data_IF_137958067573
#
_entry.id   IF_137958067573
#
_cell.length_a   1.000
_cell.length_b   1.000
_cell.length_c   1.000
_cell.angle_alpha   90.00
_cell.angle_beta   90.00
_cell.angle_gamma   90.00
#
_symmetry.space_group_name_H-M   'P 1'
#
loop_
_entity.id
_entity.type
_entity.pdbx_description
1 polymer ?
#
# COMPACT_ATOMS: atom_id res chain seq x y z
N UNK A 1 -5.23 -38.27 -2.56
CA UNK A 1 -4.57 -39.65 -3.46
C UNK A 1 -3.33 -39.14 -4.31
N UNK A 2 -2.28 -39.64 -3.52
CA UNK A 2 -0.99 -39.28 -4.50
C UNK A 2 -1.41 -40.61 -5.72
N UNK A 3 -0.76 -40.19 -6.92
CA UNK A 3 -0.84 -40.75 -8.26
C UNK A 3 0.54 -40.20 -8.43
N UNK A 4 1.37 -41.14 -9.53
CA UNK A 4 2.00 -40.38 -10.71
C UNK A 4 1.57 -40.21 -11.90
N UNK A 5 1.39 -38.73 -12.34
CA UNK A 5 1.05 -38.38 -13.40
C UNK A 5 1.33 -39.43 -14.54
N UNK A 6 2.32 -39.72 -14.83
CA UNK A 6 2.44 -40.99 -15.77
C UNK A 6 1.25 -41.61 -15.71
N UNK A 7 0.97 -42.68 -14.56
CA UNK A 7 -0.11 -43.45 -14.73
C UNK A 7 -1.74 -42.84 -14.60
N UNK A 8 -1.87 -41.61 -14.92
CA UNK A 8 -3.27 -41.10 -15.15
C UNK A 8 -4.24 -41.76 -15.89
N UNK A 9 -3.85 -41.96 -17.22
CA UNK A 9 -4.64 -42.78 -18.36
C UNK A 9 -5.09 -44.41 -17.81
N UNK A 10 -3.84 -44.75 -17.76
CA UNK A 10 -4.12 -46.10 -17.36
C UNK A 10 -5.15 -46.27 -16.08
N UNK A 11 -4.50 -45.67 -14.98
CA UNK A 11 -5.90 -45.57 -13.93
C UNK A 11 -7.54 -45.35 -13.40
N UNK A 12 -7.19 -44.42 -15.24
CA UNK A 12 -8.47 -43.96 -15.60
C UNK A 12 -9.20 -44.95 -16.58
N UNK A 13 -8.62 -45.31 -16.97
CA UNK A 13 -8.88 -46.90 -17.71
C UNK A 13 -9.37 -47.77 -17.03
N UNK A 14 -8.72 -48.46 -15.88
CA UNK A 14 -9.10 -49.63 -15.66
C UNK A 14 -10.48 -49.17 -14.44
N UNK A 15 -10.29 -47.81 -14.08
CA UNK A 15 -11.08 -47.45 -13.24
C UNK A 15 -12.85 -47.38 -13.72
N UNK A 16 -13.14 -46.89 -15.11
CA UNK A 16 -13.75 -47.05 -16.09
C UNK A 16 -14.33 -48.91 -16.20
N UNK A 17 -13.74 -49.61 -16.41
CA UNK A 17 -13.33 -50.79 -16.64
C UNK A 17 -14.20 -51.43 -15.37
N UNK A 18 -13.78 -51.40 -14.52
CA UNK A 18 -14.46 -51.63 -12.82
C UNK A 18 -15.41 -51.30 -12.48
N UNK A 19 -15.41 -49.76 -13.04
CA UNK A 19 -17.10 -49.73 -12.80
C UNK A 19 -18.11 -50.32 -14.15
N UNK A 20 -17.58 -50.50 -14.73
CA UNK A 20 -18.53 -51.46 -15.76
C UNK A 20 -19.01 -52.91 -15.52
N UNK A 21 -17.65 -53.39 -14.37
CA UNK A 21 -18.11 -54.75 -14.01
C UNK A 21 -19.10 -54.85 -12.73
N UNK A 22 -19.55 -53.21 -12.22
CA UNK A 22 -20.04 -52.83 -11.07
C UNK A 22 -19.43 -52.54 -9.91
N UNK A 23 -18.27 -52.55 -10.31
CA UNK A 23 -17.56 -51.98 -8.91
C UNK A 23 -17.84 -50.35 -8.52
N UNK A 24 -17.88 -49.75 -6.97
CA UNK A 24 -18.36 -48.92 -7.20
C UNK A 24 -17.91 -47.54 -5.98
N UNK A 25 -16.72 -48.29 -5.21
CA UNK A 25 -15.98 -48.13 -4.64
C UNK A 25 -14.58 -48.20 -4.48
N UNK A 26 -13.52 -47.50 -4.25
CA UNK A 26 -11.94 -47.82 -4.37
C UNK A 26 -11.58 -47.81 -2.49
N UNK A 27 -10.44 -48.45 -2.52
CA UNK A 27 -9.54 -48.12 -1.26
C UNK A 27 -8.14 -47.84 -2.08
N UNK A 28 -7.18 -47.29 -1.12
CA UNK A 28 -6.10 -46.52 -1.59
C UNK A 28 -5.45 -45.97 -0.83
N UNK A 29 -4.07 -46.43 -0.82
CA UNK A 29 -3.03 -45.31 0.37
C UNK A 29 -2.89 -44.43 0.78
N UNK A 30 -2.55 -43.46 1.85
CA UNK A 30 -2.70 -41.96 2.32
C UNK A 30 -1.21 -41.85 2.06
N UNK A 31 -0.16 -42.43 2.35
CA UNK A 31 1.41 -42.53 2.45
C UNK A 31 2.27 -42.72 0.98
N UNK A 32 1.32 -43.92 0.52
CA UNK A 32 2.35 -44.23 -1.00
C UNK A 32 1.46 -43.84 -2.46
N UNK A 33 2.16 -44.14 -3.48
CA UNK A 33 1.84 -43.82 -4.67
C UNK A 33 0.24 -44.79 -5.02
N UNK A 34 -0.85 -43.96 -5.34
CA UNK A 34 -2.06 -45.13 -6.08
C UNK A 34 -1.64 -45.52 -7.49
N UNK A 35 -1.41 -46.29 -7.64
CA UNK A 35 -1.70 -47.41 -9.08
C UNK A 35 -2.46 -48.36 -9.20
N UNK A 36 -2.11 -49.06 -10.23
CA UNK A 36 -2.98 -50.46 -10.56
C UNK A 36 -2.85 -51.04 -9.33
N UNK A 37 -1.79 -51.53 -8.40
CA UNK A 37 -1.39 -52.63 -7.59
C UNK A 37 -1.54 -52.02 -6.47
N UNK A 38 -2.09 -50.93 -5.92
CA UNK A 38 -1.88 -50.27 -4.76
C UNK A 38 -3.49 -49.83 -4.98
N UNK A 39 -4.17 -49.91 -5.43
CA UNK A 39 -5.32 -49.77 -5.67
C UNK A 39 -6.89 -50.97 -5.67
N UNK A 40 -7.78 -50.81 -4.62
CA UNK A 40 -8.57 -51.99 -4.62
C UNK A 40 -9.40 -51.44 -4.49
N UNK A 41 -10.66 -52.61 -5.49
CA UNK A 41 -11.90 -52.16 -6.09
C UNK A 41 -13.05 -53.07 -5.44
N UNK A 42 -13.92 -52.71 -4.69
CA UNK A 42 -15.07 -52.69 -4.03
C UNK A 42 -16.00 -52.53 -4.95
N UNK A 43 -17.32 -53.25 -4.65
CA UNK A 43 -18.70 -53.25 -4.93
C UNK A 43 -19.47 -52.31 -4.44
N UNK A 44 -19.24 -52.33 -2.83
CA UNK A 44 -19.90 -51.61 -1.56
C UNK A 44 -18.55 -50.98 -1.13
N UNK A 45 -19.92 -49.80 -0.36
CA UNK A 45 -18.21 -48.91 0.81
C UNK A 45 -18.35 -49.28 1.19
N UNK A 46 -18.91 -50.66 1.97
CA UNK A 46 -18.84 -51.42 3.85
C UNK A 46 -17.80 -52.28 3.05
N UNK A 47 -17.43 -53.18 2.54
CA UNK A 47 -16.26 -53.73 1.75
C UNK A 47 -15.28 -52.82 1.93
N UNK A 48 -15.21 -51.69 1.02
CA UNK A 48 -14.24 -50.80 0.79
C UNK A 48 -13.65 -50.23 2.14
N UNK A 49 -14.66 -49.96 3.33
CA UNK A 49 -14.44 -49.76 4.72
C UNK A 49 -13.74 -50.77 5.61
N UNK A 50 -14.42 -51.79 5.57
CA UNK A 50 -14.38 -53.25 5.86
C UNK A 50 -12.64 -53.69 5.52
N UNK A 51 -11.59 -53.16 4.42
CA UNK A 51 -10.83 -53.50 4.12
C UNK A 51 -9.60 -52.82 4.87
N UNK A 52 -10.07 -51.54 6.11
CA UNK A 52 -9.65 -51.18 6.91
C UNK A 52 -9.26 -51.96 7.94
N UNK A 53 -10.51 -52.83 8.40
CA UNK A 53 -10.39 -53.96 9.80
C UNK A 53 -9.82 -55.25 9.72
N UNK A 54 -9.42 -55.88 8.28
CA UNK A 54 -8.69 -57.17 8.07
C UNK A 54 -7.30 -57.04 7.10
N UNK A 55 -6.84 -56.72 7.83
CA UNK A 55 -5.13 -57.33 7.62
C UNK A 55 -4.34 -56.10 8.65
N UNK A 56 -3.29 -56.23 8.24
CA UNK A 56 -1.72 -55.71 8.76
C UNK A 56 -2.18 -54.00 8.64
N UNK A 57 -2.91 -53.37 8.03
CA UNK A 57 -2.92 -52.58 7.34
C UNK A 57 -3.95 -51.37 8.57
N UNK A 58 -2.93 -50.41 9.28
CA UNK A 58 -4.14 -49.83 10.28
C UNK A 58 -4.67 -48.84 9.69
N UNK A 59 -5.98 -48.35 10.35
CA UNK A 59 -7.04 -47.40 9.37
C UNK A 59 -6.45 -46.02 9.06
N UNK A 60 -4.68 -45.53 9.79
CA UNK A 60 -4.24 -44.28 9.12
C UNK A 60 -3.63 -44.64 8.08
N UNK A 61 -3.66 -45.54 7.07
CA UNK A 61 -2.66 -45.48 6.28
C UNK A 61 -3.31 -46.06 5.12
N UNK A 62 -4.83 -45.76 4.96
CA UNK A 62 -6.07 -45.88 3.46
C UNK A 62 -7.03 -45.36 3.97
N UNK A 63 -7.80 -45.04 2.80
CA UNK A 63 -8.76 -44.27 2.81
C UNK A 63 -9.96 -44.59 1.31
N UNK A 64 -11.05 -44.29 1.32
CA UNK A 64 -12.16 -45.01 0.41
C UNK A 64 -12.39 -43.79 -0.40
N UNK A 65 -12.95 -43.82 -1.32
CA UNK A 65 -13.94 -43.02 -2.53
C UNK A 65 -14.78 -44.04 -3.15
N UNK A 66 -15.76 -43.19 -3.67
CA UNK A 66 -16.34 -43.55 -4.82
C UNK A 66 -15.78 -43.62 -6.22
N UNK A 67 -16.28 -44.58 -6.64
CA UNK A 67 -14.99 -44.69 -7.95
C UNK A 67 -15.60 -44.16 -9.42
N UNK A 68 -16.58 -43.39 -9.48
CA UNK A 68 -16.96 -42.28 -10.23
C UNK A 68 -16.24 -40.64 -9.78
N UNK A 69 -15.77 -40.82 -8.58
CA UNK A 69 -15.45 -39.83 -7.83
C UNK A 69 -13.79 -39.80 -8.31
N UNK A 70 -12.60 -41.16 -8.40
CA UNK A 70 -12.22 -41.32 -8.93
C UNK A 70 -11.73 -41.18 -10.49
N UNK A 71 -12.53 -41.54 -11.21
CA UNK A 71 -12.75 -40.94 -12.53
C UNK A 71 -13.02 -39.56 -13.09
N UNK A 72 -13.80 -38.87 -12.27
CA UNK A 72 -13.71 -37.29 -12.39
C UNK A 72 -12.70 -36.73 -12.16
N UNK A 73 -11.88 -36.93 -11.24
CA UNK A 73 -10.90 -36.53 -10.84
C UNK A 73 -9.35 -36.46 -11.71
N UNK A 74 -9.49 -37.77 -12.09
CA UNK A 74 -8.35 -38.50 -13.19
C UNK A 74 -8.87 -37.79 -14.93
N UNK A 75 -10.31 -37.62 -14.86
CA UNK A 75 -10.59 -36.93 -16.18
C UNK A 75 -10.39 -35.33 -16.01
N UNK A 76 -10.10 -34.85 -14.99
CA UNK A 76 -9.64 -33.48 -14.62
C UNK A 76 -8.25 -33.20 -15.04
N UNK A 77 -7.29 -34.08 -14.72
CA UNK A 77 -6.23 -34.25 -15.33
C UNK A 77 -5.61 -34.03 -16.85
N UNK A 78 -6.79 -35.34 -17.27
CA UNK A 78 -6.78 -35.48 -18.66
C UNK A 78 -6.51 -34.32 -19.48
N UNK A 79 -7.66 -33.34 -19.06
CA UNK A 79 -8.12 -31.77 -19.08
C UNK A 79 -7.15 -30.89 -19.11
N UNK A 80 -6.57 -30.73 -18.33
CA UNK A 80 -6.03 -29.74 -17.18
C UNK A 80 -4.63 -29.03 -18.24
N UNK A 81 -3.91 -29.71 -19.11
CA UNK A 81 -2.69 -29.71 -19.85
C UNK A 81 -1.09 -30.17 -19.19
N UNK A 82 -1.34 -30.81 -18.10
CA UNK A 82 -0.23 -30.94 -17.36
C UNK A 82 0.09 -32.43 -18.07
N UNK A 83 1.57 -32.41 -18.11
CA UNK A 83 2.42 -33.31 -18.82
C UNK A 83 1.74 -34.73 -18.29
N UNK A 84 1.50 -35.42 -18.95
CA UNK A 84 0.95 -37.06 -18.17
C UNK A 84 2.19 -38.19 -18.73
N UNK A 85 3.38 -37.19 -19.55
CA UNK A 85 4.54 -38.31 -19.65
C UNK A 85 5.23 -38.17 -18.39
N UNK A 86 6.15 -37.28 -17.95
CA UNK A 86 6.33 -36.89 -16.51
C UNK A 86 6.18 -37.66 -15.24
N UNK A 87 7.17 -38.63 -15.10
CA UNK A 87 7.09 -39.22 -13.42
C UNK A 87 7.14 -38.31 -12.59
N UNK A 88 5.69 -37.85 -11.98
CA UNK A 88 5.62 -36.81 -10.68
C UNK A 88 4.38 -36.89 -10.23
N UNK A 89 4.79 -37.17 -8.50
CA UNK A 89 3.68 -37.31 -7.87
C UNK A 89 3.09 -36.24 -7.92
N UNK A 90 1.53 -36.21 -8.19
CA UNK A 90 0.68 -35.32 -7.89
C UNK A 90 -0.61 -36.10 -6.49
N UNK A 91 -1.12 -35.14 -5.87
CA UNK A 91 -2.00 -35.21 -4.66
C UNK A 91 -3.66 -35.19 -5.81
N UNK A 92 -3.75 -35.91 -6.19
CA UNK A 92 -5.12 -36.03 -7.61
C UNK A 92 -6.19 -35.58 -6.71
N UNK A 93 -6.67 -35.75 -5.58
CA UNK A 93 -8.06 -35.18 -4.85
C UNK A 93 -8.00 -33.75 -4.51
N UNK A 94 -6.74 -33.13 -4.17
CA UNK A 94 -6.01 -31.75 -3.83
C UNK A 94 -6.26 -30.92 -5.13
N UNK A 95 -5.65 -31.51 -6.35
CA UNK A 95 -5.48 -30.87 -7.88
C UNK A 95 -6.83 -30.67 -8.17
N UNK A 96 -7.99 -32.03 -8.41
CA UNK A 96 -8.91 -31.65 -8.84
C UNK A 96 -9.46 -30.71 -8.09
N UNK A 97 -10.03 -30.57 -6.81
CA UNK A 97 -10.76 -30.00 -5.93
C UNK A 97 -9.98 -28.02 -6.45
N UNK A 98 -8.84 -27.60 -6.59
CA UNK A 98 -8.13 -26.45 -7.01
C UNK A 98 -8.99 -26.10 -8.42
N UNK A 99 -8.76 -27.45 -8.81
CA UNK A 99 -9.05 -27.11 -10.55
C UNK A 99 -10.60 -26.92 -10.81
N UNK A 100 -11.33 -27.25 -9.83
CA UNK A 100 -13.06 -27.54 -10.19
C UNK A 100 -13.31 -25.89 -9.04
N UNK A 101 -12.30 -25.36 -8.32
CA UNK A 101 -12.89 -24.27 -7.35
C UNK A 101 -12.45 -23.25 -8.36
N UNK A 102 -11.18 -23.30 -9.09
CA UNK A 102 -10.87 -22.13 -10.18
C UNK A 102 -12.03 -22.10 -11.31
N UNK A 103 -12.13 -23.25 -11.86
CA UNK A 103 -13.66 -22.99 -13.16
C UNK A 103 -14.73 -23.12 -12.48
N UNK A 104 -15.14 -23.12 -11.29
CA UNK A 104 -16.59 -22.42 -10.41
C UNK A 104 -16.18 -20.57 -10.49
N UNK A 105 -15.04 -20.54 -9.79
CA UNK A 105 -14.53 -18.69 -10.21
C UNK A 105 -15.04 -18.30 -11.73
N UNK A 106 -14.00 -19.31 -12.30
CA UNK A 106 -14.20 -18.63 -14.17
C UNK A 106 -15.73 -18.75 -14.62
N UNK A 107 -16.69 -19.67 -14.53
CA UNK A 107 -17.91 -20.10 -14.31
C UNK A 107 -18.91 -19.25 -14.15
N UNK A 108 -18.51 -18.82 -12.64
CA UNK A 108 -19.65 -18.08 -12.07
C UNK A 108 -18.85 -16.60 -13.01
N UNK A 109 -17.95 -16.01 -13.31
CA UNK A 109 -17.61 -14.95 -14.13
C UNK A 109 -17.96 -15.15 -15.47
N UNK A 110 -18.71 -16.28 -16.15
CA UNK A 110 -19.66 -16.19 -17.44
C UNK A 110 -20.69 -16.41 -17.38
N UNK A 111 -21.66 -16.37 -16.32
CA UNK A 111 -22.80 -16.45 -16.32
C UNK A 111 -23.57 -15.17 -16.24
N UNK A 112 -24.35 -14.92 -17.39
CA UNK A 112 -25.01 -13.49 -17.95
C UNK A 112 -26.04 -13.26 -17.15
N UNK A 113 -25.91 -11.88 -16.98
CA UNK A 113 -27.67 -11.07 -16.65
C UNK A 113 -27.73 -10.89 -14.74
N UNK A 114 -26.99 -11.60 -14.11
CA UNK A 114 -27.18 -11.13 -12.80
C UNK A 114 -25.90 -10.29 -12.84
N UNK A 115 -25.87 -8.82 -11.94
CA UNK A 115 -25.40 -8.27 -11.65
C UNK A 115 -24.18 -8.82 -10.94
N UNK A 116 -22.63 -8.68 -11.16
CA UNK A 116 -21.86 -9.55 -10.29
C UNK A 116 -21.42 -8.77 -9.07
N UNK A 117 -22.54 -9.93 -8.11
CA UNK A 117 -22.42 -9.23 -6.98
C UNK A 117 -20.72 -8.99 -6.32
N UNK A 118 -19.89 -10.22 -6.43
CA UNK A 118 -18.79 -10.13 -5.95
C UNK A 118 -17.80 -8.99 -6.48
N UNK A 119 -18.23 -8.03 -7.84
CA UNK A 119 -17.57 -7.15 -8.58
C UNK A 119 -18.40 -5.53 -7.39
N UNK A 120 -19.40 -5.57 -7.31
CA UNK A 120 -19.38 -4.47 -6.54
C UNK A 120 -19.31 -4.65 -5.17
N UNK A 121 -19.02 -5.80 -4.37
CA UNK A 121 -18.75 -6.30 -3.14
C UNK A 121 -17.52 -5.22 -2.72
N UNK A 122 -16.84 -5.78 -4.16
CA UNK A 122 -15.18 -5.59 -4.17
C UNK A 122 -14.67 -4.19 -4.49
N UNK A 123 -15.77 -3.32 -5.40
CA UNK A 123 -16.21 -1.89 -5.88
C UNK A 123 -16.46 -0.87 -4.09
N UNK A 124 -17.29 -1.58 -3.66
CA UNK A 124 -17.84 -1.00 -2.58
C UNK A 124 -16.34 -0.70 -1.24
N UNK A 125 -15.63 -2.18 -1.51
CA UNK A 125 -14.84 -2.24 -0.50
C UNK A 125 -13.89 -1.45 -0.82
N UNK A 126 -13.19 -1.32 -2.07
CA UNK A 126 -11.93 -0.32 -2.37
C UNK A 126 -12.49 1.12 -2.13
N UNK A 127 -13.57 1.44 -2.75
CA UNK A 127 -13.76 3.22 -2.21
C UNK A 127 -13.49 3.42 -0.60
N UNK A 128 -14.43 2.32 0.29
CA UNK A 128 -14.08 2.40 1.66
C UNK A 128 -12.69 2.55 2.24
N UNK A 129 -11.84 1.34 1.45
CA UNK A 129 -10.54 1.29 2.03
C UNK A 129 -9.68 2.52 1.19
N UNK A 130 -10.14 3.42 0.02
CA UNK A 130 -9.37 3.83 0.19
C UNK A 130 -9.94 5.76 0.45
N UNK A 131 -10.79 5.25 1.48
CA UNK A 131 -11.10 6.88 2.10
C UNK A 131 -12.33 7.54 1.79
N UNK A 132 -13.47 6.96 0.84
CA UNK A 132 -14.24 7.59 0.29
C UNK A 132 -15.33 7.44 1.10
N UNK A 133 -15.66 5.87 1.86
CA UNK A 133 -16.52 5.91 2.75
C UNK A 133 -17.69 4.84 2.70
N UNK A 134 -18.45 4.49 2.68
CA UNK A 134 -20.06 3.70 2.42
C UNK A 134 -21.15 4.10 1.51
N UNK A 135 -21.23 5.83 1.46
CA UNK A 135 -21.90 6.33 1.41
C UNK A 135 -22.30 6.36 -0.37
N UNK A 136 -21.31 5.69 -1.46
CA UNK A 136 -21.53 5.97 -2.38
C UNK A 136 -22.52 4.78 -2.78
N UNK A 137 -21.92 3.37 -2.12
CA UNK A 137 -22.38 2.29 -2.64
C UNK A 137 -23.79 2.31 -3.23
N UNK A 138 -24.97 2.96 -2.95
CA UNK A 138 -26.16 2.84 -3.82
C UNK A 138 -25.76 3.84 -5.13
N UNK A 139 -25.08 4.71 -5.43
CA UNK A 139 -24.80 5.27 -6.95
C UNK A 139 -24.05 4.58 -7.66
N UNK A 140 -22.90 3.97 -6.81
CA UNK A 140 -22.34 2.35 -7.81
C UNK A 140 -23.37 1.35 -8.09
N UNK A 141 -24.01 0.95 -7.17
CA UNK A 141 -24.89 -0.08 -7.91
C UNK A 141 -25.32 0.19 -8.79
N UNK A 142 -26.45 1.63 -8.82
CA UNK A 142 -27.29 2.26 -9.63
C UNK A 142 -26.33 2.20 -10.86
N UNK A 143 -25.34 2.31 -11.05
CA UNK A 143 -24.81 2.95 -12.55
C UNK A 143 -23.91 1.56 -12.94
N UNK A 144 -23.90 0.43 -12.50
CA UNK A 144 -23.48 -1.20 -12.58
C UNK A 144 -24.65 -1.27 -13.13
N UNK A 145 -26.04 -0.85 -12.39
CA UNK A 145 -27.36 -2.06 -12.77
C UNK A 145 -27.54 -1.16 -14.22
N UNK A 146 -27.36 -0.27 -14.99
CA UNK A 146 -27.68 0.42 -15.44
C UNK A 146 -26.62 0.13 -17.30
N UNK A 147 -25.40 -0.76 -16.60
CA UNK A 147 -24.69 -1.16 -17.74
C UNK A 147 -24.35 -0.26 -18.52
N UNK A 148 -23.56 1.34 -18.06
CA UNK A 148 -22.87 1.51 -18.40
C UNK A 148 -21.47 1.97 -18.27
N UNK A 149 -21.11 1.88 -20.34
CA UNK A 149 -19.38 1.71 -19.69
C UNK A 149 -18.67 2.11 -19.05
N UNK A 150 -18.70 3.68 -18.98
CA UNK A 150 -17.94 4.49 -18.47
C UNK A 150 -18.32 5.57 -17.69
N UNK A 151 -18.24 5.39 -16.04
CA UNK A 151 -18.71 6.60 -15.31
C UNK A 151 -17.92 6.89 -14.33
N UNK A 152 -18.90 7.93 -13.67
CA UNK A 152 -18.14 8.91 -12.81
C UNK A 152 -19.05 9.12 -11.25
N UNK A 153 -18.69 8.59 -9.89
CA UNK A 153 -19.32 9.39 -8.75
C UNK A 153 -18.33 10.61 -8.29
N UNK A 154 -19.19 11.51 -7.93
CA UNK A 154 -19.01 12.90 -7.32
C UNK A 154 -18.87 12.07 -5.65
N UNK A 155 -18.05 13.03 -5.39
CA UNK A 155 -17.75 12.77 -3.56
C UNK A 155 -17.04 14.13 -3.02
N UNK A 156 -17.46 14.69 -2.25
CA UNK A 156 -17.01 15.67 -1.47
C UNK A 156 -16.82 15.83 -0.01
N UNK A 157 -15.53 16.14 0.37
CA UNK A 157 -14.57 16.10 1.78
C UNK A 157 -14.45 17.57 2.27
N UNK A 158 -14.97 18.07 3.61
CA UNK A 158 -14.64 18.99 3.99
C UNK A 158 -13.51 18.96 5.15
N UNK A 159 -12.44 19.44 5.18
CA UNK A 159 -11.50 19.04 6.08
C UNK A 159 -10.99 20.83 6.63
N UNK A 160 -10.52 21.14 7.73
CA UNK A 160 -10.14 22.27 8.36
C UNK A 160 -9.39 23.36 8.28
N UNK A 161 -8.87 22.91 6.55
CA UNK A 161 -8.00 23.39 6.14
C UNK A 161 -8.15 23.81 4.37
N UNK A 162 -9.68 23.29 3.83
CA UNK A 162 -9.91 23.37 2.36
C UNK A 162 -11.30 22.32 2.42
N UNK A 163 -11.96 22.46 1.42
CA UNK A 163 -13.08 21.11 0.96
C UNK A 163 -12.06 20.39 -0.28
N UNK A 164 -12.41 19.17 -0.27
CA UNK A 164 -11.46 18.01 -1.31
C UNK A 164 -12.77 17.71 -2.36
N UNK A 165 -13.04 18.25 -3.56
CA UNK A 165 -13.78 17.68 -4.22
C UNK A 165 -13.31 16.29 -4.85
N UNK A 166 -13.63 15.15 -5.45
CA UNK A 166 -13.23 14.29 -5.90
C UNK A 166 -14.66 13.36 -6.93
N UNK A 167 -13.88 13.09 -7.96
CA UNK A 167 -14.79 12.51 -9.07
C UNK A 167 -14.15 11.06 -9.28
N UNK A 168 -14.64 9.83 -8.83
CA UNK A 168 -14.39 8.98 -8.72
C UNK A 168 -14.42 8.23 -10.00
N UNK A 169 -13.81 7.44 -11.44
CA UNK A 169 -13.91 7.07 -12.42
C UNK A 169 -13.71 5.46 -12.42
N UNK A 170 -14.92 4.49 -13.00
CA UNK A 170 -15.16 3.46 -13.03
C UNK A 170 -15.23 3.54 -14.64
N UNK A 171 -14.74 1.77 -14.95
CA UNK A 171 -14.96 2.02 -16.42
C UNK A 171 -15.32 -0.08 -16.25
N UNK A 172 -16.25 -0.52 -17.22
CA UNK A 172 -16.20 -1.98 -17.59
C UNK A 172 -15.36 -2.43 -18.58
N UNK A 173 -14.88 -3.55 -18.22
CA UNK A 173 -13.95 -4.15 -19.09
C UNK A 173 -14.36 -4.64 -20.23
N UNK A 174 -13.56 -4.40 -21.11
CA UNK A 174 -13.59 -4.53 -22.84
C UNK A 174 -14.03 -6.47 -23.19
N UNK A 175 -13.43 -6.58 -22.06
CA UNK A 175 -13.23 -8.42 -22.27
C UNK A 175 -13.92 -8.95 -21.33
N UNK A 176 -14.32 -8.65 -19.94
CA UNK A 176 -15.92 -9.05 -19.36
C UNK A 176 -16.70 -8.14 -18.84
N UNK A 177 -17.59 -9.05 -18.15
CA UNK A 177 -19.02 -7.66 -17.50
C UNK A 177 -18.47 -7.11 -16.06
N UNK A 178 -16.69 -7.29 -15.86
CA UNK A 178 -16.16 -6.29 -14.72
C UNK A 178 -16.10 -4.82 -14.52
N UNK A 179 -16.29 -3.89 -13.59
CA UNK A 179 -15.85 -3.00 -13.66
C UNK A 179 -14.95 -2.71 -12.69
N UNK A 180 -13.99 -1.94 -12.78
CA UNK A 180 -12.78 -1.49 -12.33
C UNK A 180 -12.57 0.15 -12.06
N UNK A 181 -12.14 0.45 -10.82
CA UNK A 181 -12.56 1.88 -10.13
C UNK A 181 -10.64 2.15 -10.53
N UNK A 182 -10.45 3.21 -11.38
CA UNK A 182 -9.19 3.29 -12.32
C UNK A 182 -8.21 4.57 -11.90
N UNK A 183 -9.16 5.43 -11.72
CA UNK A 183 -8.43 6.70 -10.95
C UNK A 183 -9.41 7.45 -10.50
N UNK A 184 -9.49 8.64 -9.54
CA UNK A 184 -10.44 9.85 -9.07
C UNK A 184 -9.43 10.81 -9.44
N UNK A 185 -10.19 11.97 -10.17
CA UNK A 185 -9.42 13.06 -9.86
C UNK A 185 -10.11 14.19 -8.73
N UNK A 186 -9.40 14.48 -8.00
CA UNK A 186 -9.25 15.63 -6.88
C UNK A 186 -8.99 17.01 -6.85
N UNK A 187 -9.58 17.71 -6.27
CA UNK A 187 -9.48 18.99 -6.29
C UNK A 187 -9.16 19.76 -4.90
N UNK A 188 -8.80 20.36 -4.59
CA UNK A 188 -8.70 20.85 -3.38
C UNK A 188 -9.17 22.81 -3.65
N UNK A 189 -9.84 22.56 -3.16
CA UNK A 189 -10.59 24.05 -2.44
C UNK A 189 -10.38 24.77 -1.18
N UNK A 190 -9.49 25.72 -1.41
CA UNK A 190 -9.27 26.26 0.00
C UNK A 190 -9.79 28.19 0.37
N UNK A 191 -10.11 28.49 1.07
CA UNK A 191 -10.80 29.62 1.39
C UNK A 191 -9.52 30.53 0.64
N UNK A 192 -9.90 31.63 0.06
CA UNK A 192 -9.17 33.19 -0.54
C UNK A 192 -8.17 32.49 -1.08
N UNK A 193 -8.22 31.16 -1.70
CA UNK A 193 -7.12 30.76 -2.55
C UNK A 193 -7.99 31.27 -4.32
N UNK A 194 -6.89 31.96 -5.42
CA UNK A 194 -7.16 32.25 -6.59
C UNK A 194 -7.13 30.92 -7.27
N UNK A 195 -6.78 29.99 -6.98
CA UNK A 195 -6.09 28.42 -7.84
C UNK A 195 -6.90 27.41 -6.73
N UNK A 196 -7.44 26.87 -7.16
CA UNK A 196 -7.51 25.20 -6.61
C UNK A 196 -6.93 23.96 -7.74
N UNK A 197 -5.60 23.61 -6.76
CA UNK A 197 -4.88 22.59 -7.56
C UNK A 197 -5.73 21.40 -7.36
N UNK A 198 -5.38 20.64 -8.90
CA UNK A 198 -5.94 19.59 -9.38
C UNK A 198 -5.26 18.71 -9.56
N UNK A 199 -5.08 17.27 -9.13
CA UNK A 199 -4.35 15.79 -9.78
C UNK A 199 -5.26 14.63 -9.90
N UNK A 200 -5.22 13.68 -10.83
CA UNK A 200 -5.60 12.88 -11.11
C UNK A 200 -4.63 11.62 -10.45
N UNK A 201 -5.53 11.03 -9.87
CA UNK A 201 -4.80 9.83 -8.81
C UNK A 201 -5.39 8.32 -9.23
N UNK A 202 -4.39 7.56 -9.92
CA UNK A 202 -4.40 6.31 -10.33
C UNK A 202 -4.78 5.18 -9.42
N UNK A 203 -5.63 4.39 -9.45
CA UNK A 203 -5.78 2.98 -8.57
C UNK A 203 -5.45 2.05 -8.91
N UNK A 204 -4.88 1.43 -8.18
CA UNK A 204 -4.23 -0.01 -8.34
C UNK A 204 -4.34 -0.68 -7.03
N UNK A 205 -4.04 -2.28 -6.42
CA UNK A 205 -3.74 -2.82 -5.91
C UNK A 205 -2.88 -2.34 -4.79
N UNK A 206 -1.54 -2.55 -5.45
CA UNK A 206 -0.66 -1.86 -4.28
C UNK A 206 0.29 -0.59 -4.51
N UNK A 207 -0.30 0.60 -5.25
CA UNK A 207 0.14 1.95 -5.82
C UNK A 207 -0.92 3.25 -5.35
N UNK A 208 -2.19 2.69 -4.05
CA UNK A 208 -3.14 3.86 -4.26
C UNK A 208 -3.03 5.07 -3.43
N UNK A 209 -3.01 6.06 -3.70
CA UNK A 209 -3.41 7.11 -2.82
C UNK A 209 -4.61 7.22 -2.78
N UNK A 210 -4.62 7.28 -0.78
CA UNK A 210 -6.11 7.48 -0.39
C UNK A 210 -7.13 8.61 -0.29
N UNK A 211 -8.30 8.98 -0.43
CA UNK A 211 -8.26 10.47 -0.37
C UNK A 211 -7.98 11.52 0.70
N UNK A 212 -7.40 10.91 1.80
CA UNK A 212 -6.49 11.77 2.96
C UNK A 212 -5.53 12.05 2.53
N UNK A 213 -4.76 11.31 1.75
CA UNK A 213 -3.39 11.33 1.63
C UNK A 213 -3.34 12.45 -0.02
N UNK A 214 -4.53 11.92 -0.83
CA UNK A 214 -4.63 13.28 -2.00
C UNK A 214 -5.20 14.86 -1.54
N UNK A 215 -5.52 14.91 -0.15
CA UNK A 215 -5.64 15.87 0.36
C UNK A 215 -4.35 16.46 0.56
N UNK A 216 -3.43 15.61 1.10
CA UNK A 216 -2.02 16.12 2.20
C UNK A 216 -1.32 16.65 0.99
N UNK A 217 -1.40 15.82 -0.09
CA UNK A 217 -0.31 15.78 -1.25
C UNK A 217 -1.01 17.43 -2.22
N UNK A 218 -1.87 17.82 -2.36
CA UNK A 218 -2.40 19.21 -2.78
C UNK A 218 -2.25 20.08 -1.97
N UNK A 219 -2.51 19.76 -0.74
CA UNK A 219 -2.26 21.04 0.00
C UNK A 219 -0.46 21.02 0.72
N UNK A 220 0.25 20.67 -0.26
CA UNK A 220 1.78 20.65 -0.32
C UNK A 220 2.55 19.61 0.45
N UNK A 221 2.20 19.14 1.19
CA UNK A 221 2.59 17.86 1.86
C UNK A 221 3.32 16.88 1.33
N UNK A 222 3.92 16.01 1.84
CA UNK A 222 4.93 14.82 1.45
C UNK A 222 4.23 13.34 2.26
N UNK A 223 3.88 12.34 1.24
CA UNK A 223 3.38 11.26 1.60
C UNK A 223 4.25 10.14 1.62
N UNK A 224 4.34 9.28 2.54
CA UNK A 224 5.53 7.95 2.57
C UNK A 224 4.41 6.84 2.39
N UNK A 225 5.26 6.11 1.08
CA UNK A 225 4.55 4.61 0.74
C UNK A 225 5.29 3.38 0.86
N UNK A 226 5.01 2.18 0.86
CA UNK A 226 5.43 1.28 0.30
C UNK A 226 5.18 0.74 -0.82
N UNK A 227 5.36 1.15 -2.44
CA UNK A 227 5.59 0.95 -3.79
C UNK A 227 6.12 -0.39 -4.37
N UNK A 228 5.56 -0.72 -5.45
CA UNK A 228 5.68 -2.10 -6.19
C UNK A 228 6.50 -0.96 -7.73
N UNK A 229 7.55 -1.55 -7.81
CA UNK A 229 8.63 -1.58 -9.09
C UNK A 229 7.83 -2.40 -10.56
N UNK A 230 8.55 -2.21 -11.25
CA UNK A 230 7.86 -2.81 -12.68
C UNK A 230 8.37 -4.40 -12.36
N UNK A 231 9.05 -4.88 -11.94
CA UNK A 231 10.03 -6.38 -11.54
C UNK A 231 8.77 -6.57 -10.15
N UNK A 232 7.89 -5.36 -9.67
CA UNK A 232 7.10 -6.14 -8.17
C UNK A 232 8.02 -6.24 -6.62
N UNK A 233 9.04 -5.58 -6.86
CA UNK A 233 10.00 -5.21 -5.46
C UNK A 233 9.18 -4.19 -5.01
N UNK A 234 9.49 -4.15 -3.58
CA UNK A 234 8.88 -3.51 -2.95
C UNK A 234 9.80 -2.58 -2.24
N UNK A 235 9.71 -0.98 -2.22
CA UNK A 235 10.17 -0.21 -1.80
C UNK A 235 9.79 1.44 -1.27
N UNK A 236 10.29 1.75 -0.04
CA UNK A 236 10.01 2.69 0.48
C UNK A 236 9.67 4.10 -0.10
N UNK A 237 8.98 4.91 -0.44
CA UNK A 237 9.14 6.27 -1.18
C UNK A 237 8.65 7.32 -0.12
N UNK A 238 9.24 8.63 -0.10
CA UNK A 238 8.08 10.05 0.05
C UNK A 238 8.08 10.04 -1.20
N UNK A 239 6.17 10.94 -1.26
CA UNK A 239 6.05 11.46 -2.89
C UNK A 239 5.43 12.96 -2.27
N UNK A 240 6.06 13.73 -2.65
CA UNK A 240 5.01 15.37 -3.37
C UNK A 240 5.03 15.90 -4.16
N UNK A 241 4.01 16.88 -4.90
CA UNK A 241 3.70 17.15 -5.80
C UNK A 241 4.87 18.44 -6.01
N UNK A 242 5.28 18.27 -7.44
CA UNK A 242 5.91 20.24 -7.84
C UNK A 242 5.05 20.62 -8.53
N UNK A 243 4.42 21.66 -8.16
CA UNK A 243 3.78 22.63 -8.38
C UNK A 243 3.90 23.57 -9.75
N UNK A 244 5.34 23.15 -9.60
CA UNK A 244 6.29 24.33 -10.67
C UNK A 244 6.36 24.14 -11.85
N UNK A 245 6.47 22.62 -12.28
CA UNK A 245 6.38 21.91 -13.60
C UNK A 245 5.32 20.95 -13.70
N UNK A 246 4.09 21.42 -13.74
CA UNK A 246 3.04 20.40 -14.53
C UNK A 246 3.15 19.74 -15.82
N UNK A 247 2.99 18.23 -15.98
CA UNK A 247 3.24 17.60 -17.06
C UNK A 247 2.20 18.15 -18.13
N UNK A 248 2.09 17.36 -19.24
CA UNK A 248 2.00 17.47 -20.61
C UNK A 248 0.16 16.61 -20.11
N UNK A 249 -0.18 16.27 -19.38
CA UNK A 249 -1.35 15.36 -18.94
C UNK A 249 -2.31 16.32 -18.33
N UNK A 250 -2.26 17.61 -17.83
CA UNK A 250 -2.21 18.48 -17.04
C UNK A 250 -2.11 17.88 -15.29
N UNK A 251 -1.58 16.63 -15.23
CA UNK A 251 -1.44 16.51 -13.57
C UNK A 251 0.50 17.46 -13.18
N UNK A 252 0.49 17.72 -11.94
CA UNK A 252 1.57 17.95 -11.24
C UNK A 252 2.25 17.03 -11.35
N UNK A 253 4.01 17.09 -11.61
CA UNK A 253 5.13 16.18 -11.82
C UNK A 253 5.03 15.30 -10.42
N UNK A 254 5.42 14.28 -9.77
CA UNK A 254 5.41 13.70 -8.63
C UNK A 254 7.22 13.73 -8.12
N UNK A 255 7.40 13.96 -7.38
CA UNK A 255 8.98 14.10 -6.72
C UNK A 255 8.89 13.00 -5.56
N UNK A 256 10.26 11.54 -5.93
CA UNK A 256 10.23 10.68 -5.51
C UNK A 256 10.97 11.01 -4.53
N UNK A 257 11.50 10.31 -2.90
CA UNK A 257 12.91 10.08 -1.76
C UNK A 257 12.24 9.23 -1.36
N UNK A 258 13.04 7.95 -2.17
CA UNK A 258 13.57 6.72 -2.67
C UNK A 258 14.05 6.33 -0.66
N UNK A 259 13.75 5.45 -0.22
CA UNK A 259 14.78 4.81 1.01
C UNK A 259 15.99 5.47 1.04
N UNK A 260 17.18 5.27 0.07
CA UNK A 260 18.63 5.21 -0.10
C UNK A 260 18.31 7.01 -0.28
N UNK A 261 17.58 7.96 0.17
CA UNK A 261 17.76 9.45 -0.26
C UNK A 261 18.17 10.18 1.21
N UNK A 262 18.38 9.34 2.23
CA UNK A 262 18.40 9.92 3.52
C UNK A 262 17.76 10.87 4.57
N UNK A 263 16.18 11.10 3.58
CA UNK A 263 15.88 11.40 4.97
C UNK A 263 15.39 10.03 6.46
N UNK A 264 15.51 10.60 7.13
CA UNK A 264 14.74 9.98 8.37
C UNK A 264 13.84 10.91 9.27
N UNK A 265 12.19 10.57 9.17
CA UNK A 265 11.27 10.83 10.13
C UNK A 265 11.58 10.97 11.06
N UNK A 266 12.31 10.08 11.90
CA UNK A 266 12.47 9.96 13.25
C UNK A 266 13.76 10.42 13.77
N UNK A 267 14.66 10.76 13.00
CA UNK A 267 16.02 11.30 13.81
C UNK A 267 15.26 12.96 13.36
N UNK A 268 14.47 13.31 12.22
CA UNK A 268 14.17 14.83 11.95
C UNK A 268 13.63 14.92 13.27
N UNK A 269 12.64 14.15 13.63
CA UNK A 269 11.57 14.99 14.98
C UNK A 269 12.64 14.63 16.31
N UNK A 270 13.59 13.87 16.74
CA UNK A 270 14.38 13.59 17.96
C UNK A 270 15.45 14.95 17.66
N UNK A 271 15.30 15.87 16.76
CA UNK A 271 16.25 17.21 17.24
C UNK A 271 15.08 18.17 17.77
N UNK A 272 13.86 17.50 17.90
CA UNK A 272 12.99 18.36 18.83
C UNK A 272 12.71 18.06 20.04
N UNK A 273 12.61 18.92 21.11
CA UNK A 273 12.02 18.27 22.12
C UNK A 273 10.33 18.21 22.55
N UNK A 274 9.84 17.02 21.86
CA UNK A 274 8.65 16.91 21.73
C UNK A 274 8.17 15.23 22.56
N UNK A 275 7.32 15.93 23.43
CA UNK A 275 6.53 15.11 24.01
C UNK A 275 6.10 13.77 23.92
N UNK A 276 5.69 13.67 22.93
CA UNK A 276 5.46 12.53 22.39
C UNK A 276 6.05 11.14 22.20
N UNK A 277 7.28 11.68 21.71
CA UNK A 277 8.37 10.96 21.26
C UNK A 277 8.78 10.12 22.39
N UNK A 278 8.67 10.64 23.93
CA UNK A 278 8.93 9.21 24.96
C UNK A 278 7.88 8.28 25.27
N UNK A 279 6.94 8.68 24.50
CA UNK A 279 6.08 7.62 25.24
C UNK A 279 5.70 6.58 23.60
N UNK A 280 6.51 5.36 23.77
CA UNK A 280 6.26 4.44 23.12
C UNK A 280 5.16 4.40 21.63
N UNK A 281 3.72 4.20 22.79
CA UNK A 281 2.61 4.39 21.52
C UNK A 281 2.15 5.62 21.01
N UNK A 282 2.37 6.82 21.61
CA UNK A 282 2.25 8.00 21.01
C UNK A 282 3.42 8.56 19.92
N UNK A 283 4.97 8.24 20.25
CA UNK A 283 5.53 8.42 18.78
C UNK A 283 5.52 7.19 17.84
N UNK A 284 4.57 5.85 17.76
CA UNK A 284 4.26 5.36 16.96
C UNK A 284 3.13 5.90 15.92
N UNK A 285 2.02 6.58 16.99
CA UNK A 285 1.29 6.95 16.23
C UNK A 285 1.50 8.60 15.66
N UNK A 286 2.27 9.13 16.02
CA UNK A 286 2.91 10.41 15.62
C UNK A 286 3.45 10.00 14.07
N UNK A 287 4.49 9.45 14.08
CA UNK A 287 4.65 8.89 13.16
C UNK A 287 4.03 7.80 12.06
N UNK A 288 3.26 7.45 12.25
CA UNK A 288 2.04 6.65 11.18
C UNK A 288 1.37 7.85 10.83
N UNK A 289 1.21 8.99 11.34
CA UNK A 289 0.51 10.49 11.30
C UNK A 289 0.83 11.32 9.90
N UNK A 290 2.72 11.38 10.50
CA UNK A 290 3.17 11.73 9.58
C UNK A 290 3.63 11.42 8.44
N UNK A 291 3.46 9.99 8.18
CA UNK A 291 3.50 9.21 6.97
C UNK A 291 2.84 8.92 5.91
N UNK A 292 1.34 9.79 6.55
CA UNK A 292 0.32 9.79 5.76
C UNK A 292 0.21 11.23 5.47
N UNK A 293 0.66 12.32 5.55
CA UNK A 293 1.19 13.52 5.35
C UNK A 293 0.22 14.45 5.88
N UNK A 294 -0.25 13.96 7.37
CA UNK A 294 -0.92 14.96 8.34
C UNK A 294 0.12 15.81 8.61
N UNK A 295 -0.68 17.17 9.00
CA UNK A 295 -0.20 18.00 10.08
C UNK A 295 -0.59 17.23 11.44
N UNK A 296 0.60 17.08 12.21
CA UNK A 296 -0.24 16.66 13.34
C UNK A 296 0.44 17.77 14.65
N UNK A 297 -0.56 17.93 15.52
CA UNK A 297 -0.52 18.42 16.46
C UNK A 297 0.42 17.60 18.02
N UNK A 298 1.26 18.45 18.29
CA UNK A 298 2.04 17.66 19.53
C UNK A 298 2.35 18.88 20.51
N UNK A 299 2.80 18.35 21.86
CA UNK A 299 3.65 19.42 22.96
C UNK A 299 5.45 19.17 22.55
N UNK A 300 5.31 20.86 22.29
CA UNK A 300 7.23 20.64 22.58
C UNK A 300 6.78 21.45 24.24
N UNK A 301 8.62 20.93 24.37
CA UNK A 301 9.06 21.19 25.70
C UNK A 301 10.25 22.43 25.77
N UNK A 302 10.06 23.14 26.18
CA UNK A 302 11.39 24.29 26.55
C UNK A 302 11.33 24.84 27.40
N UNK A 303 13.18 24.44 27.76
CA UNK A 303 13.26 25.12 29.33
C UNK A 303 12.04 24.58 30.45
N UNK A 304 11.21 23.54 30.38
CA UNK A 304 10.30 22.99 31.25
C UNK A 304 9.03 23.59 31.09
N UNK A 305 8.39 24.26 30.31
CA UNK A 305 7.56 25.09 29.28
C UNK A 305 6.95 23.86 28.40
N UNK A 306 6.01 23.92 28.36
CA UNK A 306 5.06 22.57 27.39
C UNK A 306 4.36 23.96 26.32
N UNK A 307 4.21 23.86 25.13
CA UNK A 307 3.65 24.57 24.25
C UNK A 307 2.71 23.54 23.46
N UNK A 308 1.80 24.05 22.55
CA UNK A 308 1.63 23.20 21.54
C UNK A 308 1.72 23.44 19.86
N UNK A 309 2.38 23.07 19.48
CA UNK A 309 3.02 23.47 18.16
C UNK A 309 2.23 22.47 16.92
N UNK A 310 2.69 22.13 15.64
CA UNK A 310 1.97 21.66 14.55
C UNK A 310 3.53 20.99 13.67
N UNK A 311 3.56 19.72 13.69
CA UNK A 311 4.48 19.12 12.55
C UNK A 311 3.92 18.43 11.60
N UNK A 312 5.31 18.37 10.01
CA UNK A 312 4.45 17.53 8.76
C UNK A 312 5.97 17.65 8.57
N UNK A 313 6.15 16.49 7.72
CA UNK A 313 7.11 15.37 7.51
C UNK A 313 7.64 16.68 6.18
N UNK A 314 9.24 16.99 6.14
CA UNK A 314 9.69 17.51 4.91
C UNK A 314 11.01 16.92 4.22
N UNK A 315 10.72 15.53 3.58
CA UNK A 315 11.52 15.37 3.06
C UNK A 315 12.84 15.42 2.07
N UNK A 316 11.97 16.59 1.39
CA UNK A 316 13.11 17.83 0.80
C UNK A 316 14.03 17.69 1.33
N UNK A 317 13.79 19.15 2.53
CA UNK A 317 15.03 19.36 2.89
C UNK A 317 15.67 18.46 4.35
N UNK A 318 15.28 17.22 4.19
CA UNK A 318 15.28 16.42 4.94
C UNK A 318 15.12 17.01 6.52
N UNK A 319 13.92 17.57 7.27
CA UNK A 319 13.39 17.75 8.35
C UNK A 319 11.93 17.57 8.63
N UNK A 320 11.55 18.21 9.32
CA UNK A 320 10.34 18.44 9.40
C UNK A 320 9.91 20.03 9.46
N UNK A 321 8.70 20.35 9.12
CA UNK A 321 8.42 21.88 9.22
C UNK A 321 7.88 21.54 10.57
N UNK A 322 7.63 23.04 11.41
CA UNK A 322 7.11 23.34 12.67
C UNK A 322 5.86 24.78 12.47
N UNK A 323 5.09 24.60 13.22
CA UNK A 323 3.88 26.18 12.96
C UNK A 323 3.79 26.13 14.62
N UNK A 324 3.12 27.14 15.04
CA UNK A 324 2.60 27.58 16.10
C UNK A 324 1.12 27.04 16.42
N UNK A 325 0.83 27.66 16.96
CA UNK A 325 -0.93 27.62 17.61
C UNK A 325 -1.66 27.84 16.58
N UNK A 326 -1.33 29.25 15.51
CA UNK A 326 -2.03 29.78 14.82
C UNK A 326 -1.50 29.34 13.49
N UNK A 327 -0.53 28.29 13.17
CA UNK A 327 -0.50 27.80 11.93
C UNK A 327 0.86 28.62 11.13
N UNK A 328 1.29 29.19 11.88
CA UNK A 328 2.77 30.39 10.92
C UNK A 328 3.64 29.39 11.38
N UNK A 329 4.50 29.41 10.19
CA UNK A 329 5.77 28.61 10.04
C UNK A 329 6.98 29.03 11.09
N UNK A 330 7.52 28.62 11.94
CA UNK A 330 8.74 28.90 12.91
C UNK A 330 9.82 27.94 12.22
N UNK A 331 10.28 29.65 11.73
CA UNK A 331 11.76 29.52 10.92
C UNK A 331 13.13 29.63 11.83
N UNK A 332 13.63 28.30 12.10
CA UNK A 332 14.64 28.45 12.90
C UNK A 332 16.10 29.21 12.78
N UNK A 333 15.94 29.84 11.24
CA UNK A 333 16.67 30.31 10.86
C UNK A 333 16.90 31.88 11.09
N UNK A 334 15.69 32.49 11.49
CA UNK A 334 15.32 33.47 12.21
C UNK A 334 16.14 33.52 13.68
N UNK A 335 15.62 32.96 14.18
CA UNK A 335 15.94 32.70 15.81
C UNK A 335 17.71 32.69 16.04
N UNK A 336 18.39 32.22 15.00
CA UNK A 336 19.77 32.59 14.81
C UNK A 336 20.43 33.59 14.30
N UNK A 337 19.74 34.98 14.20
CA UNK A 337 20.28 35.91 13.52
C UNK A 337 19.84 37.03 14.64
N UNK A 338 18.72 36.44 15.18
CA UNK A 338 18.21 37.49 16.72
C UNK A 338 19.14 37.19 17.71
N UNK A 339 19.94 36.29 17.48
CA UNK A 339 20.59 35.71 18.84
C UNK A 339 21.89 36.32 18.60
N UNK A 340 22.24 36.11 17.34
CA UNK A 340 23.76 37.15 16.58
C UNK A 340 23.58 38.37 17.34
N UNK A 341 22.11 39.80 16.75
CA UNK A 341 21.70 40.98 17.45
C UNK A 341 22.00 41.11 18.97
N UNK A 342 21.04 39.76 19.73
CA UNK A 342 21.30 40.18 20.81
C UNK A 342 22.73 40.14 21.97
N UNK A 343 23.46 39.58 20.97
CA UNK A 343 24.68 38.74 21.72
C UNK A 343 25.72 40.09 20.83
N UNK A 344 25.68 40.68 19.82
CA UNK A 344 26.42 42.44 20.08
C UNK A 344 25.67 43.47 20.85
N UNK A 345 24.47 43.41 20.95
CA UNK A 345 24.28 44.40 21.81
C UNK A 345 24.83 44.08 23.37
N UNK A 346 25.04 42.99 24.02
CA UNK A 346 25.63 42.41 25.27
C UNK A 346 26.76 42.67 25.14
N UNK A 347 27.96 43.14 24.14
CA UNK A 347 29.21 43.55 24.28
C UNK A 347 29.10 45.05 24.11
N UNK A 348 28.46 46.10 24.11
CA UNK A 348 29.01 47.70 23.85
C UNK A 348 28.26 47.84 25.41
N UNK A 349 27.46 47.13 26.08
CA UNK A 349 27.08 46.82 27.46
C UNK A 349 27.93 47.12 28.61
N UNK A 350 29.19 46.73 28.13
CA UNK A 350 30.02 45.90 29.35
C UNK A 350 31.70 47.04 28.82
N UNK A 351 31.53 47.31 27.98
CA UNK A 351 33.15 48.10 27.74
C UNK A 351 32.84 49.94 28.22
N UNK A 352 31.73 49.85 28.62
CA UNK A 352 31.20 51.37 29.63
C UNK A 352 30.95 51.52 31.04
N UNK A 353 32.17 50.99 31.84
CA UNK A 353 32.34 51.52 33.17
C UNK A 353 33.44 51.15 33.42
N UNK A 354 34.30 51.65 33.33
CA UNK A 354 35.68 51.80 34.09
C UNK A 354 36.75 52.86 34.24
N UNK A 355 36.71 54.09 34.41
CA UNK A 355 37.72 54.65 35.65
C UNK A 355 38.34 55.81 34.35
N UNK A 356 37.32 56.85 34.50
CA UNK A 356 38.30 58.29 34.86
C UNK A 356 39.54 58.10 35.61
N UNK A 357 40.85 58.51 35.03
CA UNK A 357 41.70 59.50 35.02
C UNK A 357 42.98 59.35 34.43
N UNK A 358 44.02 60.52 33.86
CA UNK A 358 45.02 60.45 33.82
C UNK A 358 45.91 60.58 32.57
N UNK A 359 45.87 61.82 31.81
CA UNK A 359 47.08 61.93 30.73
C UNK A 359 48.48 62.39 31.39
N UNK A 360 49.70 62.28 30.84
CA UNK A 360 49.75 62.15 29.31
C UNK A 360 51.28 61.46 28.80
N UNK A 361 51.16 61.14 27.71
CA UNK A 361 52.35 61.36 26.55
C UNK A 361 52.07 60.54 25.42
N UNK A 362 52.68 61.02 24.37
CA UNK A 362 53.91 60.50 23.26
C UNK A 362 53.33 59.94 21.91
N UNK A 363 52.58 60.64 21.48
CA UNK A 363 52.94 61.00 19.69
C UNK A 363 53.01 59.74 18.48
N UNK A 364 52.18 60.06 17.30
CA UNK A 364 52.49 59.35 16.36
C UNK A 364 51.59 59.38 15.24
N UNK A 365 51.46 59.94 14.91
CA UNK A 365 50.13 60.14 13.09
C UNK A 365 50.27 58.88 12.39
N UNK A 366 49.26 58.04 11.82
CA UNK A 366 48.84 58.75 10.38
C UNK A 366 49.79 57.38 9.57
N UNK A 367 48.99 56.83 8.76
CA UNK A 367 48.86 56.79 7.52
C UNK A 367 48.17 55.45 7.12
N UNK A 368 47.35 55.12 6.17
CA UNK A 368 46.72 54.16 5.26
C UNK A 368 47.18 54.26 4.05
N UNK A 369 47.23 53.36 3.08
CA UNK A 369 47.07 52.59 1.51
C UNK A 369 46.25 51.55 1.51
N UNK A 370 45.34 52.01 0.94
CA UNK A 370 44.08 51.18 -0.44
C UNK A 370 45.30 50.85 -1.42
N UNK A 371 45.30 49.21 -1.95
CA UNK A 371 45.68 49.04 -3.49
C UNK A 371 45.09 47.76 -3.61
N UNK A 372 43.68 47.64 -4.15
CA UNK A 372 43.23 46.30 -4.99
C UNK A 372 44.32 46.30 -5.90
N UNK A 373 44.44 44.77 -6.50
CA UNK A 373 44.92 44.19 -7.53
C UNK A 373 43.67 42.81 -7.50
N UNK A 374 42.97 42.97 -8.67
CA UNK A 374 41.98 41.50 -9.06
C UNK A 374 43.22 40.37 -9.71
N UNK A 375 42.29 39.62 -9.54
CA UNK A 375 42.60 38.31 -10.42
C UNK A 375 41.54 37.07 -10.42
N UNK A 376 40.22 36.97 -10.33
CA UNK A 376 39.79 35.21 -11.49
C UNK A 376 40.26 34.48 -11.09
N UNK A 377 39.09 33.76 -10.21
CA UNK A 377 38.28 32.85 -10.90
C UNK A 377 38.74 31.86 -11.07
N UNK A 378 38.09 30.82 -10.26
CA UNK A 378 37.53 29.41 -10.46
C UNK A 378 36.42 29.31 -9.40
#
# INVERSE_FOLDING_TARGET
MIINTADAEILLSLAKEMASYKYRYIAYPLTLISDSDTIQFFKTSMHAEDYYLVGPNDIDYFKSMPIDSLVNNLKIVMHSGIDTYCDKELDLTAFARQQMESREILENNLNINIMNQKNLEFLASQIKYTGFGETLDGALKEKMEKGEKEFTIPHEAKFDRGTLSSELSFKKSDQSDLYFFNSYKAILEKEGASHAPEQIFYVSKDNTITMKEAFNLLDGRAVNKDLKNKEGEVYNSWISLDFKNPENSGNFKLNHYHQNYGYDLEAALSKHSIKELETPKFKEDLLNSLKKGNLQSVTFVVSGVESKMHVEANPHFKTVNVYDANLQRINHRESREEKKENALDKKESKEQQKDVDGEPEGGGQKEGKKRKVKSQSI
#
